data_IF_106404016421
#
_entry.id   IF_106404016421
#
_cell.length_a   1.000
_cell.length_b   1.000
_cell.length_c   1.000
_cell.angle_alpha   90.00
_cell.angle_beta   90.00
_cell.angle_gamma   90.00
#
_symmetry.space_group_name_H-M   'P 1'
#
loop_
_entity.id
_entity.type
_entity.pdbx_description
1 polymer ?
#
# COMPACT_ATOMS: atom_id res chain seq x y z
N UNK A 1 -7.63 11.39 -16.88
CA UNK A 1 -6.25 10.50 -16.46
C UNK A 1 -6.31 9.62 -15.75
N UNK A 2 -6.03 8.74 -16.19
CA UNK A 2 -5.86 7.50 -15.84
C UNK A 2 -4.95 7.47 -14.82
N UNK A 3 -4.72 8.21 -13.82
CA UNK A 3 -3.59 7.76 -12.43
C UNK A 3 -3.43 6.53 -11.93
N UNK A 4 -4.40 5.50 -12.34
CA UNK A 4 -3.85 4.11 -11.07
C UNK A 4 -3.04 3.37 -12.34
N UNK A 5 -2.77 3.55 -13.65
CA UNK A 5 -2.36 3.30 -14.86
C UNK A 5 -0.68 3.68 -14.48
N UNK A 6 -1.08 4.99 -14.45
CA UNK A 6 0.34 5.77 -14.51
C UNK A 6 0.90 5.17 -13.33
N UNK A 7 0.40 5.12 -11.60
CA UNK A 7 1.20 4.43 -10.97
C UNK A 7 1.76 3.61 -10.99
N UNK A 8 0.86 2.44 -11.58
CA UNK A 8 1.52 1.08 -11.98
C UNK A 8 2.78 1.09 -13.21
N UNK A 9 3.05 2.12 -13.93
CA UNK A 9 4.05 2.41 -14.93
C UNK A 9 4.82 2.94 -14.43
N UNK A 10 4.87 3.53 -13.21
CA UNK A 10 5.90 4.26 -12.63
C UNK A 10 6.78 3.17 -11.55
N UNK A 11 6.30 2.10 -11.31
CA UNK A 11 6.35 0.73 -10.83
C UNK A 11 7.12 -0.01 -11.51
N UNK A 12 6.63 -0.50 -12.46
CA UNK A 12 7.03 -1.03 -13.59
C UNK A 12 8.33 -0.34 -14.05
N UNK A 13 8.66 0.74 -14.27
CA UNK A 13 9.94 1.26 -14.68
C UNK A 13 10.74 1.14 -13.46
N UNK A 14 10.70 1.02 -12.15
CA UNK A 14 11.47 0.96 -11.43
C UNK A 14 11.77 0.03 -11.04
N UNK A 15 11.28 -1.48 -10.97
CA UNK A 15 11.53 -2.90 -11.04
C UNK A 15 12.29 -3.13 -12.08
N UNK A 16 12.44 -2.46 -13.21
CA UNK A 16 12.66 -2.86 -14.53
C UNK A 16 14.31 -1.95 -14.81
N UNK A 17 14.21 -0.67 -13.80
CA UNK A 17 15.97 0.03 -13.74
C UNK A 17 15.93 0.84 -14.71
N UNK A 18 14.60 1.54 -15.20
CA UNK A 18 14.22 2.12 -16.11
C UNK A 18 14.28 3.51 -15.77
N UNK A 19 13.83 3.74 -14.37
CA UNK A 19 12.84 4.87 -14.02
C UNK A 19 14.44 5.76 -13.52
N UNK A 20 15.35 5.55 -13.03
CA UNK A 20 16.62 6.65 -12.86
C UNK A 20 18.15 6.15 -13.75
N UNK A 21 19.16 6.65 -14.12
CA UNK A 21 20.16 6.01 -14.48
C UNK A 21 21.44 5.03 -13.83
N UNK A 22 21.56 4.71 -15.05
CA UNK A 22 22.45 3.65 -13.86
C UNK A 22 24.20 4.07 -13.43
N UNK A 23 24.55 3.49 -12.53
CA UNK A 23 25.63 4.65 -12.33
C UNK A 23 26.98 3.36 -11.99
N UNK A 24 27.53 3.19 -13.00
CA UNK A 24 28.76 2.09 -13.43
C UNK A 24 29.98 2.11 -12.08
N UNK A 25 29.78 3.01 -10.80
CA UNK A 25 30.42 2.97 -9.81
C UNK A 25 29.95 2.29 -9.03
N UNK A 26 28.38 2.57 -8.93
CA UNK A 26 27.52 1.69 -7.94
C UNK A 26 27.86 0.77 -7.73
N UNK A 27 28.26 0.22 -6.28
CA UNK A 27 28.16 -1.05 -5.99
C UNK A 27 27.41 -2.38 -6.25
N UNK A 28 28.11 -3.29 -6.60
CA UNK A 28 26.97 -4.13 -7.58
C UNK A 28 26.31 -4.72 -6.61
N UNK A 29 24.82 -5.56 -6.43
CA UNK A 29 24.17 -6.09 -5.69
C UNK A 29 24.55 -7.54 -4.89
N UNK A 30 25.84 -8.14 -6.22
CA UNK A 30 26.40 -8.80 -5.69
C UNK A 30 26.69 -9.01 -4.25
N UNK A 31 27.60 -7.86 -4.18
CA UNK A 31 28.71 -7.70 -3.14
C UNK A 31 27.67 -7.12 -1.95
N UNK A 32 26.43 -6.67 -2.37
CA UNK A 32 25.29 -6.58 -1.05
C UNK A 32 24.64 -7.88 -0.89
N UNK A 33 24.81 -8.46 -1.66
CA UNK A 33 24.26 -10.05 -1.04
C UNK A 33 25.09 -10.36 -0.43
N UNK A 34 26.52 -10.54 -0.54
CA UNK A 34 27.36 -11.27 0.38
C UNK A 34 27.44 -10.69 1.61
N UNK A 35 27.25 -9.01 1.71
CA UNK A 35 26.76 -8.62 3.18
C UNK A 35 25.82 -9.55 3.92
N UNK A 36 24.66 -9.30 2.93
CA UNK A 36 23.35 -10.38 3.53
C UNK A 36 23.55 -11.34 4.17
N UNK A 37 24.13 -12.40 3.05
CA UNK A 37 24.45 -13.59 3.64
C UNK A 37 25.48 -13.65 4.93
N UNK A 38 26.43 -12.71 5.34
CA UNK A 38 27.72 -12.41 6.33
C UNK A 38 26.90 -12.29 7.24
N UNK A 39 26.02 -11.40 7.29
CA UNK A 39 25.28 -10.65 8.56
C UNK A 39 24.28 -11.83 9.02
N UNK A 40 23.38 -12.47 7.89
CA UNK A 40 22.32 -13.60 8.40
C UNK A 40 23.07 -14.69 9.20
N UNK A 41 24.10 -14.93 8.45
CA UNK A 41 25.13 -15.96 9.34
C UNK A 41 25.76 -15.70 10.51
N UNK A 42 25.85 -14.49 10.99
CA UNK A 42 25.97 -13.52 12.34
C UNK A 42 24.90 -13.74 13.30
N UNK A 43 23.96 -13.49 12.82
CA UNK A 43 22.06 -13.69 13.15
C UNK A 43 22.19 -15.21 13.92
N UNK A 44 22.81 -15.93 12.87
CA UNK A 44 21.94 -17.47 13.17
C UNK A 44 23.09 -17.76 14.41
N UNK A 45 24.26 -17.69 14.20
CA UNK A 45 25.40 -17.89 14.93
C UNK A 45 25.41 -17.06 16.79
N UNK A 46 24.43 -15.85 16.50
CA UNK A 46 24.04 -15.45 17.78
C UNK A 46 22.49 -15.75 18.09
N UNK A 47 21.71 -16.72 17.84
CA UNK A 47 20.24 -17.61 18.06
C UNK A 47 19.75 -16.90 17.80
N UNK A 48 19.89 -15.57 17.21
CA UNK A 48 18.14 -14.50 17.51
C UNK A 48 17.62 -14.99 15.97
N UNK A 49 17.71 -15.75 15.03
CA UNK A 49 16.88 -16.31 13.74
C UNK A 49 17.64 -17.95 13.75
N UNK A 50 16.47 -18.60 13.41
CA UNK A 50 16.72 -19.95 13.08
C UNK A 50 17.31 -19.81 11.16
N UNK A 51 18.50 -20.91 11.22
CA UNK A 51 18.71 -21.25 10.23
C UNK A 51 17.73 -21.97 9.03
N UNK A 52 17.55 -21.65 8.21
CA UNK A 52 16.56 -21.77 7.07
C UNK A 52 16.78 -23.30 6.12
N UNK A 53 15.86 -23.97 6.22
CA UNK A 53 15.96 -24.92 5.22
C UNK A 53 16.60 -23.97 3.87
N UNK A 54 18.42 -25.39 3.51
CA UNK A 54 18.49 -25.32 2.55
C UNK A 54 17.19 -25.54 1.23
N UNK A 55 16.99 -24.23 0.30
CA UNK A 55 16.24 -24.64 -0.50
C UNK A 55 16.36 -25.67 -1.33
N UNK A 56 15.75 -26.89 -2.16
CA UNK A 56 16.23 -27.62 -2.90
C UNK A 56 16.71 -27.17 -4.11
N UNK A 57 17.40 -27.47 -4.42
CA UNK A 57 18.15 -26.56 -5.84
C UNK A 57 16.55 -26.37 -6.76
N UNK A 58 16.29 -25.30 -7.10
CA UNK A 58 15.26 -25.43 -8.36
C UNK A 58 15.74 -25.63 -9.72
N UNK A 59 15.85 -26.29 -10.60
CA UNK A 59 15.88 -25.86 -11.96
C UNK A 59 17.28 -25.73 -12.86
N UNK A 60 18.38 -26.84 -13.25
CA UNK A 60 19.19 -26.22 -14.03
C UNK A 60 19.67 -24.71 -14.90
N UNK A 61 17.29 -24.34 -15.08
CA UNK A 61 17.60 -22.99 -15.83
C UNK A 61 16.49 -22.28 -14.99
N UNK A 62 16.59 -21.11 -13.93
CA UNK A 62 15.77 -20.05 -13.54
C UNK A 62 15.07 -19.45 -14.62
N UNK A 63 13.82 -19.59 -14.92
CA UNK A 63 13.25 -18.78 -15.51
C UNK A 63 13.01 -17.28 -15.09
N UNK A 64 13.53 -16.35 -15.31
CA UNK A 64 13.77 -15.25 -14.91
C UNK A 64 12.59 -14.26 -16.05
N UNK A 65 11.53 -13.29 -14.68
CA UNK A 65 10.61 -12.95 -15.50
C UNK A 65 10.73 -12.21 -16.54
N UNK A 66 11.98 -11.18 -16.15
CA UNK A 66 12.44 -10.43 -17.19
C UNK A 66 14.40 -10.01 -17.06
N UNK A 67 14.57 -9.59 -18.09
CA UNK A 67 16.25 -8.97 -18.01
C UNK A 67 16.66 -7.75 -16.96
N UNK A 68 17.11 -8.29 -16.28
CA UNK A 68 18.06 -7.52 -15.42
C UNK A 68 19.57 -6.10 -16.15
N UNK A 69 19.32 -4.90 -15.74
CA UNK A 69 20.39 -4.04 -15.51
C UNK A 69 21.23 -4.79 -15.49
N UNK A 70 22.61 -4.75 -15.78
CA UNK A 70 24.05 -4.92 -15.17
C UNK A 70 24.00 -4.28 -13.51
N UNK A 71 24.36 -5.01 -13.11
CA UNK A 71 24.75 -4.97 -11.83
C UNK A 71 23.94 -5.62 -10.61
N UNK A 72 22.33 -5.75 -11.35
CA UNK A 72 21.31 -6.26 -10.60
C UNK A 72 21.32 -8.02 -10.50
N UNK A 73 20.46 -8.16 -9.11
CA UNK A 73 20.53 -10.01 -9.01
C UNK A 73 19.19 -9.82 -9.14
N UNK A 74 18.84 -11.17 -9.05
CA UNK A 74 17.03 -12.09 -9.12
C UNK A 74 18.05 -12.43 -7.44
N UNK A 75 17.09 -12.33 -6.95
CA UNK A 75 17.05 -12.87 -5.01
C UNK A 75 15.35 -13.38 -4.87
N UNK A 76 15.49 -14.28 -4.21
CA UNK A 76 14.07 -14.28 -3.17
C UNK A 76 13.87 -13.88 -2.30
N UNK A 77 12.90 -13.51 -1.42
CA UNK A 77 12.82 -13.38 0.03
C UNK A 77 13.46 -13.73 1.24
N UNK A 78 13.53 -15.09 0.98
CA UNK A 78 14.61 -15.91 1.67
C UNK A 78 15.56 -15.43 1.63
N UNK A 79 16.36 -15.18 1.04
CA UNK A 79 17.79 -14.66 0.72
C UNK A 79 18.00 -13.32 1.14
N UNK A 80 17.02 -12.43 1.10
CA UNK A 80 17.02 -11.13 2.04
C UNK A 80 16.38 -10.41 3.34
N UNK A 81 15.69 -11.69 3.49
CA UNK A 81 14.87 -11.86 4.80
C UNK A 81 15.81 -12.34 6.23
N UNK A 82 15.97 -11.09 7.22
CA UNK A 82 16.46 -12.35 9.08
C UNK A 82 14.99 -12.59 9.26
N UNK A 83 13.80 -12.18 9.18
CA UNK A 83 12.87 -12.68 9.74
C UNK A 83 11.25 -12.74 8.76
N UNK A 84 10.77 -13.42 8.76
CA UNK A 84 9.95 -14.09 8.16
C UNK A 84 8.47 -15.11 8.66
N UNK A 85 7.11 -14.24 9.05
CA UNK A 85 6.89 -15.07 9.97
C UNK A 85 5.21 -14.27 9.47
N UNK A 86 3.77 -15.54 10.31
CA UNK A 86 2.83 -15.17 10.20
C UNK A 86 2.67 -14.42 11.75
N UNK A 87 1.28 -13.56 11.93
CA UNK A 87 0.84 -13.30 13.20
C UNK A 87 0.68 -14.60 14.26
N UNK A 88 0.57 -14.75 15.57
CA UNK A 88 -0.47 -15.40 16.56
C UNK A 88 -1.06 -15.66 15.81
N UNK A 89 -1.23 -17.21 15.42
CA UNK A 89 -2.69 -18.13 15.13
C UNK A 89 -3.92 -17.74 16.53
N UNK A 90 -5.37 -18.52 16.04
CA UNK A 90 -5.70 -17.88 16.98
C UNK A 90 -5.96 -18.99 18.29
N UNK A 91 -5.06 -19.82 18.33
CA UNK A 91 -5.18 -20.87 18.84
C UNK A 91 -3.85 -20.22 20.66
N UNK A 92 -3.33 -18.84 20.29
CA UNK A 92 -2.42 -18.38 20.72
C UNK A 92 -2.92 -17.09 21.13
N UNK A 93 -4.17 -16.72 20.43
CA UNK A 93 -5.04 -15.25 20.87
C UNK A 93 -6.45 -15.65 20.77
N UNK A 94 -6.95 -16.13 21.45
CA UNK A 94 -8.46 -16.23 21.79
C UNK A 94 -9.25 -14.87 22.47
N UNK A 95 -10.81 -14.85 21.80
CA UNK A 95 -11.53 -14.01 22.54
C UNK A 95 -11.41 -13.01 23.99
N UNK A 96 -11.20 -13.61 24.86
CA UNK A 96 -11.17 -13.36 25.82
C UNK A 96 -9.51 -12.94 26.31
N UNK A 97 -8.68 -12.89 25.02
CA UNK A 97 -7.50 -12.04 25.55
C UNK A 97 -7.57 -10.84 24.99
N UNK A 98 -8.93 -10.12 24.34
CA UNK A 98 -9.09 -9.12 23.76
C UNK A 98 -9.20 -8.36 24.71
N UNK A 99 -8.73 -6.67 24.55
CA UNK A 99 -9.29 -5.82 25.95
C UNK A 99 -10.18 -4.54 25.10
N UNK A 100 -10.61 -3.71 25.72
CA UNK A 100 -11.11 -2.58 25.06
C UNK A 100 -10.66 -1.24 25.53
N UNK A 101 -9.73 -1.29 26.39
CA UNK A 101 -8.71 0.18 26.26
C UNK A 101 -7.39 -0.15 27.25
N UNK A 102 -6.34 0.72 27.07
CA UNK A 102 -5.18 0.25 28.02
C UNK A 102 -4.50 -1.08 27.29
N UNK A 103 -4.32 -1.28 26.20
CA UNK A 103 -3.78 -2.81 25.66
C UNK A 103 -2.88 -2.54 24.42
N UNK A 104 -2.03 -3.13 24.09
CA UNK A 104 -0.87 -3.60 23.41
C UNK A 104 -1.86 -3.57 21.81
N UNK A 105 -1.88 -3.11 20.78
CA UNK A 105 -2.41 -3.05 19.30
C UNK A 105 -2.51 -4.10 18.63
N UNK A 106 -3.05 -4.84 17.72
CA UNK A 106 -2.91 -5.80 17.08
C UNK A 106 -2.89 -5.23 16.02
N UNK A 107 -2.07 -5.68 14.55
CA UNK A 107 -2.19 -5.19 13.45
C UNK A 107 -2.88 -6.25 12.50
N UNK A 108 -3.71 -5.84 12.00
CA UNK A 108 -4.72 -6.96 11.01
C UNK A 108 -4.54 -5.73 9.16
N UNK A 109 -4.98 -6.54 7.91
CA UNK A 109 -4.71 -5.94 6.84
C UNK A 109 -6.01 -5.22 6.93
N UNK A 110 -7.17 -5.30 7.52
CA UNK A 110 -7.74 -4.32 7.73
C UNK A 110 -7.50 -3.17 8.07
N UNK A 111 -6.41 -2.80 9.06
CA UNK A 111 -5.78 -1.40 9.63
C UNK A 111 -4.98 -0.89 9.17
N UNK A 112 -4.12 -1.60 7.80
CA UNK A 112 -3.46 -0.57 7.03
C UNK A 112 -4.33 -0.06 5.46
N UNK A 113 -3.89 1.21 5.99
CA UNK A 113 -4.55 2.19 5.12
C UNK A 113 -3.92 2.90 4.52
N UNK A 114 -3.82 3.58 2.99
CA UNK A 114 -2.79 4.05 2.05
C UNK A 114 -1.66 4.04 2.51
N UNK A 115 -1.28 2.85 2.89
CA UNK A 115 0.13 2.45 3.17
C UNK A 115 0.43 2.69 4.72
N UNK A 116 0.08 3.36 5.71
CA UNK A 116 0.16 3.19 6.57
C UNK A 116 -0.89 2.13 7.49
N UNK A 117 -0.64 2.28 8.86
CA UNK A 117 -1.52 1.98 10.65
C UNK A 117 -2.15 2.79 10.82
N UNK A 118 -3.77 2.38 10.70
CA UNK A 118 -4.76 3.08 11.13
C UNK A 118 -4.97 3.04 12.37
N UNK A 119 -5.22 3.45 13.48
CA UNK A 119 -5.60 2.73 14.70
C UNK A 119 -7.77 3.01 15.04
N UNK A 120 -7.92 3.37 13.75
CA UNK A 120 -9.66 3.21 13.54
C UNK A 120 -9.66 1.68 13.79
N UNK A 121 -10.80 1.44 14.66
CA UNK A 121 -11.21 -0.28 14.87
C UNK A 121 -10.41 -1.28 15.14
N UNK A 122 -9.01 -0.94 15.74
CA UNK A 122 -7.51 -1.71 15.81
C UNK A 122 -7.89 -2.83 17.42
N UNK A 123 -7.84 -3.91 16.98
CA UNK A 123 -8.10 -4.42 17.93
C UNK A 123 -7.37 -4.60 19.62
N UNK A 124 -6.94 -4.51 20.25
CA UNK A 124 -5.98 -4.55 21.62
C UNK A 124 -6.11 -5.75 22.37
N UNK A 125 -5.06 -6.42 22.55
CA UNK A 125 -4.24 -7.41 24.22
C UNK A 125 -3.65 -7.01 25.42
N UNK A 126 -3.82 -7.59 25.97
CA UNK A 126 -3.51 -7.15 27.19
C UNK A 126 -1.94 -6.60 27.48
N UNK A 127 -1.31 -6.23 28.33
CA UNK A 127 -0.07 -6.22 28.55
C UNK A 127 0.38 -7.35 28.59
N UNK A 128 -0.02 -8.23 29.85
CA UNK A 128 0.45 -9.55 30.15
C UNK A 128 0.75 -10.48 28.75
N UNK A 129 -0.37 -10.85 27.75
CA UNK A 129 -0.41 -11.46 26.68
C UNK A 129 0.45 -11.05 25.72
N UNK A 130 0.86 -9.57 25.29
CA UNK A 130 1.72 -8.72 24.55
C UNK A 130 3.40 -9.73 25.07
N UNK A 131 3.61 -9.82 26.05
CA UNK A 131 4.79 -10.34 26.53
C UNK A 131 4.74 -11.65 25.95
N UNK A 132 4.08 -12.51 26.19
CA UNK A 132 3.45 -13.75 25.70
C UNK A 132 3.90 -13.81 24.30
N UNK A 133 3.66 -12.92 23.48
CA UNK A 133 3.81 -12.66 22.06
C UNK A 133 4.64 -11.78 21.86
N UNK A 134 6.23 -11.61 22.54
CA UNK A 134 6.76 -11.00 22.29
C UNK A 134 7.40 -11.41 20.88
N UNK A 135 8.05 -12.65 20.12
CA UNK A 135 8.19 -12.98 19.12
C UNK A 135 7.51 -12.73 17.82
N UNK A 136 6.06 -12.28 17.78
CA UNK A 136 5.57 -11.43 17.00
C UNK A 136 5.32 -9.52 17.17
N UNK A 137 6.24 -9.22 18.19
CA UNK A 137 6.17 -7.95 18.20
C UNK A 137 6.97 -7.37 16.60
N UNK A 138 6.21 -6.14 16.49
CA UNK A 138 6.66 -5.08 15.54
C UNK A 138 7.67 -4.41 15.96
N UNK A 139 9.12 -4.47 14.92
CA UNK A 139 10.11 -3.44 15.20
C UNK A 139 10.22 -2.48 14.17
N UNK A 140 11.01 -1.54 14.17
CA UNK A 140 11.01 -0.67 13.24
C UNK A 140 11.92 -1.27 12.02
N UNK A 141 11.40 -0.75 10.68
CA UNK A 141 11.70 -1.14 9.64
C UNK A 141 11.19 -2.57 8.91
N UNK A 142 10.30 -2.84 10.22
CA UNK A 142 9.79 -4.51 9.90
C UNK A 142 8.43 -3.89 8.92
N UNK A 143 8.07 -4.72 7.81
CA UNK A 143 7.46 -4.78 6.88
C UNK A 143 5.89 -5.52 7.10
N UNK A 144 4.39 -5.45 7.08
CA UNK A 144 3.41 -6.16 7.67
C UNK A 144 2.58 -5.69 5.93
N UNK A 145 2.58 -7.48 6.00
CA UNK A 145 2.12 -7.27 4.53
C UNK A 145 0.40 -8.52 4.87
N UNK A 146 -0.66 -8.06 3.95
CA UNK A 146 -1.56 -8.65 3.88
C UNK A 146 -1.80 -10.35 3.61
N UNK A 147 -2.01 -11.51 4.48
CA UNK A 147 -2.13 -12.90 4.31
C UNK A 147 -3.07 -13.03 3.64
N UNK A 148 -4.53 -12.35 3.73
CA UNK A 148 -5.59 -12.74 4.30
C UNK A 148 -6.60 -11.08 3.40
N UNK A 149 -7.55 -11.63 2.38
CA UNK A 149 -8.05 -9.78 2.01
C UNK A 149 -7.45 -9.64 1.71
N UNK A 150 -7.27 -8.67 0.88
CA UNK A 150 -7.07 -7.31 0.07
C UNK A 150 -5.16 -7.77 0.26
N UNK A 151 -4.67 -8.43 -0.86
CA UNK A 151 -3.60 -8.92 -1.36
C UNK A 151 -2.46 -7.65 -1.02
N UNK A 152 -3.23 -6.26 -1.46
CA UNK A 152 -2.60 -4.81 -1.83
C UNK A 152 -1.84 -4.07 -0.58
N UNK A 153 -2.40 -4.83 0.74
CA UNK A 153 -2.06 -4.23 2.14
C UNK A 153 -0.68 -4.43 2.18
N UNK A 154 0.55 -3.31 2.12
CA UNK A 154 1.46 -3.60 2.68
C UNK A 154 1.83 -1.92 3.58
N UNK A 155 3.16 -2.28 4.59
CA UNK A 155 2.67 -0.98 5.66
C UNK A 155 4.37 -1.25 5.95
N UNK A 156 4.79 0.09 6.24
CA UNK A 156 6.34 -0.26 7.01
C UNK A 156 6.13 0.32 8.33
N UNK A 157 6.76 -0.29 9.30
CA UNK A 157 6.80 -0.08 10.76
C UNK A 157 7.34 0.78 11.04
N UNK A 158 6.77 1.92 12.09
CA UNK A 158 7.36 3.19 11.97
C UNK A 158 7.97 3.29 13.58
N UNK A 159 8.00 4.39 14.67
CA UNK A 159 8.18 4.53 15.95
C UNK A 159 7.45 4.34 16.92
N UNK A 160 6.19 4.81 16.13
CA UNK A 160 5.09 4.62 16.60
C UNK A 160 4.13 3.09 16.87
N UNK A 161 4.65 2.55 16.32
CA UNK A 161 4.21 0.95 16.12
C UNK A 161 5.19 0.13 16.51
N UNK A 162 6.31 0.30 17.32
CA UNK A 162 7.28 -0.46 18.06
C UNK A 162 6.40 -1.16 19.14
N UNK A 163 6.72 -2.09 19.37
CA UNK A 163 5.64 -3.49 20.11
C UNK A 163 4.89 -4.10 20.18
N UNK A 164 4.05 -3.03 18.86
CA UNK A 164 2.47 -3.52 18.46
C UNK A 164 2.59 -5.06 17.64
N UNK A 165 1.29 -5.79 18.10
CA UNK A 165 1.52 -7.18 17.20
C UNK A 165 1.47 -7.50 15.87
N UNK A 166 2.11 -8.20 15.13
CA UNK A 166 1.39 -8.82 14.10
C UNK A 166 0.55 -9.18 14.39
N UNK A 167 -1.51 -9.06 13.56
CA UNK A 167 -1.94 -10.24 13.77
C UNK A 167 -2.39 -11.54 12.85
N UNK A 168 -2.83 -12.37 13.15
CA UNK A 168 -3.00 -13.36 12.02
C UNK A 168 -3.50 -13.44 10.71
N UNK A 169 -4.34 -12.60 10.35
CA UNK A 169 -4.15 -11.77 9.13
C UNK A 169 -3.13 -11.42 8.30
N UNK A 170 -2.33 -10.91 9.04
CA UNK A 170 -1.00 -10.45 8.03
C UNK A 170 -0.01 -11.33 8.44
N UNK A 171 0.98 -11.25 7.58
CA UNK A 171 2.54 -11.42 7.75
C UNK A 171 3.36 -10.45 7.88
N UNK A 172 4.19 -10.73 8.72
CA UNK A 172 5.70 -9.57 8.83
C UNK A 172 6.51 -9.56 8.68
N UNK A 173 7.73 -9.13 8.25
CA UNK A 173 9.59 -9.47 7.67
C UNK A 173 10.00 -8.25 8.17
N UNK A 174 11.38 -9.00 8.12
CA UNK A 174 12.24 -7.77 8.53
C UNK A 174 13.94 -8.28 7.18
N UNK A 175 13.71 -7.43 6.53
CA UNK A 175 14.96 -7.18 5.49
C UNK A 175 15.94 -6.98 5.84
N UNK A 176 17.79 -7.51 5.52
CA UNK A 176 18.91 -7.69 5.92
C UNK A 176 19.27 -6.64 4.79
N UNK A 177 20.20 -5.28 4.89
CA UNK A 177 20.95 -4.46 4.52
C UNK A 177 20.01 -3.72 3.31
N UNK A 178 18.33 -3.90 3.16
CA UNK A 178 17.57 -3.90 1.90
C UNK A 178 17.17 -2.65 2.24
N UNK A 179 16.45 -1.68 1.74
CA UNK A 179 15.30 -1.02 1.79
C UNK A 179 14.22 -1.31 2.19
N UNK A 180 13.41 -1.35 3.12
CA UNK A 180 11.56 -1.35 3.15
C UNK A 180 11.02 -0.94 2.42
N UNK A 181 11.12 0.56 1.77
CA UNK A 181 10.50 1.37 0.76
C UNK A 181 10.97 0.67 -0.48
N UNK A 182 11.48 0.35 -0.85
CA UNK A 182 12.19 -0.34 -2.05
C UNK A 182 11.36 -1.78 -2.13
N UNK A 183 12.07 -2.95 -1.26
CA UNK A 183 10.67 -3.93 -1.46
C UNK A 183 9.31 -3.18 -1.27
N UNK A 184 8.70 -2.49 -0.63
CA UNK A 184 7.29 -2.15 -0.71
C UNK A 184 7.33 -1.35 -2.55
N UNK A 185 7.86 -0.64 -3.03
CA UNK A 185 7.55 -0.79 -4.20
C UNK A 185 7.91 -2.03 -5.29
N UNK A 186 8.71 -2.70 -5.27
CA UNK A 186 8.84 -4.29 -6.01
C UNK A 186 7.53 -5.16 -5.28
N UNK A 187 6.64 -4.75 -4.14
CA UNK A 187 5.70 -5.90 -3.83
C UNK A 187 4.60 -4.45 -4.84
N UNK A 188 4.57 -3.69 -4.42
CA UNK A 188 3.13 -2.87 -5.13
C UNK A 188 3.44 -3.06 -6.87
N UNK A 189 3.98 -3.65 -7.52
CA UNK A 189 4.39 -3.69 -8.56
C UNK A 189 3.44 -4.48 -9.39
N UNK A 190 3.36 -4.01 -10.56
CA UNK A 190 1.95 -5.47 -10.93
C UNK A 190 2.70 -6.33 -11.64
N UNK A 191 3.57 -6.75 -11.32
CA UNK A 191 4.51 -8.01 -11.35
C UNK A 191 4.29 -9.10 -10.34
N UNK A 192 4.15 -8.71 -9.00
CA UNK A 192 4.36 -9.05 -7.67
C UNK A 192 2.75 -9.51 -7.98
N UNK A 193 2.06 -8.30 -7.71
CA UNK A 193 0.18 -8.36 -7.79
C UNK A 193 -0.41 -9.80 -8.48
N UNK A 194 0.19 -9.40 -9.72
CA UNK A 194 -0.16 -10.80 -10.30
C UNK A 194 0.02 -12.17 -10.18
N UNK A 195 1.25 -12.43 -9.92
CA UNK A 195 1.71 -13.49 -9.21
C UNK A 195 0.73 -13.68 -7.80
N UNK A 196 0.39 -12.57 -6.77
CA UNK A 196 0.14 -12.64 -5.58
C UNK A 196 -1.29 -13.10 -5.70
N UNK A 197 -2.44 -12.58 -7.06
CA UNK A 197 -3.65 -12.90 -7.72
C UNK A 197 -3.80 -14.62 -8.05
N UNK A 198 -2.98 -15.27 -8.62
CA UNK A 198 -2.54 -16.20 -9.23
C UNK A 198 -2.59 -17.26 -8.10
N UNK A 199 -1.60 -17.32 -7.16
CA UNK A 199 -1.15 -18.00 -6.51
C UNK A 199 -2.08 -17.70 -4.99
N UNK A 200 -2.85 -17.18 -4.93
CA UNK A 200 -3.81 -16.94 -3.85
C UNK A 200 -4.73 -18.19 -3.73
N UNK A 201 -5.68 -18.83 -2.48
CA UNK A 201 -6.19 -19.62 -2.32
C UNK A 201 -7.54 -19.17 -1.47
N UNK A 202 -8.98 -19.70 -1.70
CA UNK A 202 -9.89 -19.56 -1.10
C UNK A 202 -11.22 -18.62 -1.91
N UNK A 203 -11.91 -19.26 -1.48
CA UNK A 203 -13.14 -19.28 -2.71
C UNK A 203 -13.79 -17.31 -2.31
N UNK A 204 -14.25 -17.27 -1.28
CA UNK A 204 -14.57 -15.93 -0.42
C UNK A 204 -13.95 -14.95 0.17
N UNK A 205 -12.27 -15.64 0.43
CA UNK A 205 -11.25 -14.44 0.67
C UNK A 205 -10.31 -15.35 0.42
N UNK A 206 -9.65 -14.29 -0.14
CA UNK A 206 -7.67 -15.07 -0.77
C UNK A 206 -7.12 -14.92 0.77
N UNK A 207 -6.86 -16.07 0.24
CA UNK A 207 -5.54 -16.17 1.83
C UNK A 207 -4.26 -17.00 1.06
N UNK A 208 -2.93 -16.50 1.57
CA UNK A 208 -1.88 -16.49 0.83
C UNK A 208 -1.16 -17.47 1.84
N UNK A 209 -0.52 -18.04 1.11
CA UNK A 209 0.63 -19.30 2.21
C UNK A 209 1.82 -18.55 1.78
N UNK A 210 2.83 -18.52 3.23
CA UNK A 210 3.79 -17.95 3.48
C UNK A 210 5.18 -18.67 2.26
N UNK A 211 4.88 -19.91 1.89
CA UNK A 211 5.47 -20.39 0.97
C UNK A 211 5.85 -20.14 -0.57
N UNK A 212 4.48 -19.16 -0.68
CA UNK A 212 4.23 -18.30 -2.15
C UNK A 212 4.97 -16.66 -1.99
N UNK A 213 4.97 -16.30 -1.01
CA UNK A 213 5.71 -15.23 -0.73
C UNK A 213 7.19 -15.09 -0.95
N UNK A 214 7.24 -16.57 -0.56
CA UNK A 214 9.00 -17.12 0.12
C UNK A 214 10.19 -17.56 -1.15
N UNK A 215 8.98 -17.56 -2.25
CA UNK A 215 9.66 -18.15 -3.64
C UNK A 215 9.10 -17.16 -4.90
N UNK A 216 8.57 -15.93 -4.65
CA UNK A 216 8.86 -14.76 -5.34
C UNK A 216 10.62 -14.38 -5.64
N UNK A 217 11.21 -14.23 -6.92
CA UNK A 217 11.62 -13.23 -7.03
C UNK A 217 11.93 -11.85 -7.34
N UNK A 218 12.63 -11.67 -6.42
CA UNK A 218 12.91 -9.92 -6.65
C UNK A 218 13.93 -9.02 -7.04
N UNK A 219 14.14 -8.41 -8.11
CA UNK A 219 14.81 -7.52 -8.68
C UNK A 219 15.70 -6.87 -7.64
N UNK A 220 17.01 -7.07 -7.04
CA UNK A 220 17.63 -6.59 -6.27
C UNK A 220 18.97 -5.16 -6.79
N UNK A 221 18.81 -4.12 -6.92
CA UNK A 221 19.57 -3.16 -7.75
C UNK A 221 20.87 -3.37 -6.15
N UNK A 222 21.93 -2.44 -6.86
CA UNK A 222 22.55 -2.02 -5.64
C UNK A 222 22.06 -0.62 -4.87
N UNK A 223 22.54 -0.89 -3.41
CA UNK A 223 22.15 -0.22 -2.54
C UNK A 223 21.90 1.42 -2.50
N UNK A 224 22.94 2.32 -3.45
CA UNK A 224 22.78 3.58 -3.81
C UNK A 224 21.61 3.42 -5.10
N UNK A 225 21.28 2.83 -5.69
CA UNK A 225 20.39 2.72 -6.72
C UNK A 225 19.45 2.82 -5.59
N UNK A 226 18.98 1.69 -4.96
CA UNK A 226 17.83 1.18 -4.66
C UNK A 226 17.48 2.91 -3.67
N UNK A 227 18.03 3.85 -3.02
CA UNK A 227 17.75 5.00 -2.22
C UNK A 227 17.11 6.10 -3.64
N UNK A 228 17.66 5.91 -4.86
CA UNK A 228 17.33 6.81 -6.04
C UNK A 228 16.50 6.52 -6.21
N UNK A 229 15.69 5.45 -6.88
CA UNK A 229 14.65 4.69 -6.86
C UNK A 229 13.09 4.89 -6.25
N UNK A 230 13.62 4.64 -5.41
CA UNK A 230 12.67 5.13 -3.73
C UNK A 230 12.89 6.81 -3.71
N UNK A 231 13.52 7.72 -3.75
CA UNK A 231 13.42 9.01 -3.79
C UNK A 231 12.74 9.62 -5.34
N UNK A 232 13.15 9.11 -6.41
CA UNK A 232 12.41 9.38 -7.83
C UNK A 232 11.01 8.91 -7.45
N UNK A 233 10.63 7.80 -6.65
CA UNK A 233 9.36 6.76 -6.74
C UNK A 233 8.47 8.05 -6.13
N UNK A 234 8.71 8.29 -5.17
CA UNK A 234 7.95 9.20 -4.04
C UNK A 234 7.54 10.86 -4.66
N UNK A 235 8.89 11.02 -5.33
CA UNK A 235 8.63 12.37 -6.33
C UNK A 235 7.35 12.31 -7.30
N UNK A 236 7.27 11.15 -8.04
CA UNK A 236 6.32 10.91 -9.25
C UNK A 236 5.13 10.88 -8.45
N UNK A 237 4.92 10.04 -7.41
CA UNK A 237 3.68 9.35 -6.59
C UNK A 237 3.23 11.08 -5.91
N UNK A 238 4.03 11.48 -5.50
CA UNK A 238 3.62 13.08 -4.76
C UNK A 238 3.02 13.96 -6.01
N UNK A 239 3.39 13.86 -7.44
CA UNK A 239 2.87 14.65 -8.35
C UNK A 239 1.61 14.24 -8.71
N UNK A 240 1.22 13.15 -8.51
CA UNK A 240 0.39 12.08 -9.05
C UNK A 240 -1.19 12.59 -8.21
N UNK A 241 -0.52 12.55 -6.88
CA UNK A 241 -1.59 12.62 -6.15
C UNK A 241 -2.12 14.50 -5.80
N UNK A 242 -1.45 15.21 -6.29
CA UNK A 242 -1.30 16.46 -6.73
C UNK A 242 -2.33 16.73 -7.47
N UNK A 243 -2.46 16.10 -8.86
CA UNK A 243 -2.98 16.38 -9.69
C UNK A 243 -4.33 15.70 -9.61
N UNK A 244 -4.40 14.56 -8.85
CA UNK A 244 -5.26 14.00 -8.14
C UNK A 244 -6.53 14.35 -7.28
N UNK A 245 -6.29 15.58 -6.75
CA UNK A 245 -6.70 16.58 -5.59
C UNK A 245 -7.17 17.61 -6.20
N UNK A 246 -6.46 18.63 -7.61
CA UNK A 246 -6.71 19.71 -7.99
C UNK A 246 -7.84 18.76 -9.22
N UNK A 247 -7.97 17.57 -9.74
CA UNK A 247 -9.18 17.35 -10.62
C UNK A 247 -10.42 17.18 -9.73
N UNK A 248 -10.16 16.70 -8.48
CA UNK A 248 -11.08 16.35 -7.32
C UNK A 248 -12.05 17.41 -7.01
N UNK A 249 -11.00 18.92 -6.91
CA UNK A 249 -11.38 20.16 -6.41
C UNK A 249 -12.40 20.77 -7.41
N UNK A 250 -11.18 20.72 -9.14
CA UNK A 250 -12.06 21.15 -10.32
C UNK A 250 -13.62 20.63 -10.10
N UNK A 251 -13.44 19.55 -10.10
CA UNK A 251 -14.98 18.65 -10.13
C UNK A 251 -16.03 19.44 -9.04
N UNK A 252 -15.90 19.41 -7.77
CA UNK A 252 -16.36 19.89 -6.79
C UNK A 252 -16.74 21.58 -7.01
N UNK A 253 -15.89 22.72 -7.70
CA UNK A 253 -16.19 23.81 -7.58
C UNK A 253 -17.35 24.18 -9.09
N UNK A 254 -17.17 22.82 -10.40
CA UNK A 254 -18.01 23.04 -11.24
C UNK A 254 -19.07 22.44 -11.00
N UNK A 255 -19.59 21.52 -10.01
CA UNK A 255 -20.50 21.15 -9.60
C UNK A 255 -21.74 22.23 -8.73
N UNK A 256 -20.41 22.86 -7.84
CA UNK A 256 -21.10 24.18 -7.52
C UNK A 256 -21.71 25.43 -7.86
N UNK A 257 -20.65 25.81 -9.30
CA UNK A 257 -21.14 26.33 -10.05
C UNK A 257 -22.33 26.59 -10.96
N UNK A 258 -22.64 25.41 -11.13
CA UNK A 258 -23.69 24.87 -12.12
C UNK A 258 -24.82 24.95 -10.94
N UNK A 259 -24.73 24.29 -10.08
CA UNK A 259 -26.00 24.64 -8.93
C UNK A 259 -26.23 26.36 -8.95
N UNK A 260 -25.32 27.05 -8.35
CA UNK A 260 -25.55 28.29 -8.23
C UNK A 260 -26.17 29.04 -9.37
N UNK A 261 -25.82 28.62 -10.71
CA UNK A 261 -26.53 29.08 -11.77
C UNK A 261 -27.45 28.35 -12.36
N UNK A 262 -28.12 27.36 -11.93
CA UNK A 262 -29.37 27.08 -11.75
C UNK A 262 -30.18 27.62 -10.79
N UNK A 263 -29.51 27.93 -9.32
CA UNK A 263 -30.54 28.52 -8.55
C UNK A 263 -30.84 30.35 -9.01
N UNK A 264 -29.95 30.75 -10.10
CA UNK A 264 -30.04 32.16 -10.59
C UNK A 264 -30.92 32.47 -11.81
N UNK A 265 -31.05 30.99 -12.32
CA UNK A 265 -31.84 31.06 -13.29
C UNK A 265 -33.13 30.97 -12.82
N UNK A 266 -33.58 29.63 -11.78
CA UNK A 266 -34.77 29.87 -11.60
C UNK A 266 -35.52 31.02 -11.17
N UNK A 267 -34.30 31.75 -10.10
CA UNK A 267 -35.18 33.09 -9.86
C UNK A 267 -34.97 34.42 -10.81
N UNK A 268 -34.54 34.38 -12.15
CA UNK A 268 -34.65 35.35 -13.00
C UNK A 268 -34.04 35.75 -12.67
N UNK A 269 -32.76 35.48 -11.64
CA UNK A 269 -31.56 36.61 -11.40
C UNK A 269 -30.55 36.33 -12.16
N UNK A 270 -30.64 35.93 -13.27
CA UNK A 270 -29.33 35.42 -14.50
C UNK A 270 -29.36 36.58 -15.05
N UNK A 271 -30.32 37.21 -15.79
CA UNK A 271 -30.26 38.30 -16.34
C UNK A 271 -30.30 39.70 -15.75
N UNK A 272 -30.29 41.08 -15.64
CA UNK A 272 -30.78 42.10 -15.53
C UNK A 272 -32.31 41.84 -15.97
N UNK A 273 -32.84 42.30 -14.46
CA UNK A 273 -34.66 42.41 -14.73
C UNK A 273 -35.04 43.98 -16.05
N UNK A 274 -35.83 44.14 -17.04
CA UNK A 274 -36.23 44.91 -17.24
C UNK A 274 -38.10 45.03 -16.49
N UNK A 275 -37.73 46.26 -15.41
CA UNK A 275 -39.13 47.06 -15.19
C UNK A 275 -39.88 47.26 -15.96
N UNK A 276 -39.71 47.54 -17.14
CA UNK A 276 -40.54 47.32 -18.21
C UNK A 276 -41.48 46.05 -18.94
N UNK A 277 -40.79 45.19 -18.57
CA UNK A 277 -41.08 43.63 -18.84
C UNK A 277 -42.38 43.53 -18.19
N UNK A 278 -43.10 42.68 -18.81
CA UNK A 278 -44.97 42.25 -18.10
C UNK A 278 -44.86 41.33 -17.52
N UNK A 279 -45.49 41.28 -16.42
CA UNK A 279 -45.38 40.89 -15.23
C UNK A 279 -45.77 39.33 -15.91
N UNK A 280 -45.21 38.14 -15.14
CA UNK A 280 -45.47 36.75 -16.08
C UNK A 280 -46.93 36.32 -15.26
N UNK A 281 -47.77 36.95 -14.14
CA UNK A 281 -49.28 36.55 -13.40
C UNK A 281 -50.26 37.33 -14.99
N UNK A 282 -50.16 37.94 -16.01
CA UNK A 282 -50.61 38.73 -16.70
C UNK A 282 -50.45 37.57 -17.80
N UNK A 283 -49.35 37.38 -18.01
CA UNK A 283 -49.58 35.98 -19.34
C UNK A 283 -50.28 34.73 -18.62
N UNK A 284 -49.73 34.07 -17.32
CA UNK A 284 -50.40 33.24 -16.76
C UNK A 284 -52.61 33.49 -16.61
N UNK A 285 -52.72 34.37 -16.41
CA UNK A 285 -54.42 34.85 -16.75
C UNK A 285 -55.07 34.17 -18.13
N UNK A 286 -54.43 35.25 -18.87
CA UNK A 286 -54.29 34.78 -20.90
C UNK A 286 -54.64 33.56 -20.65
N UNK A 287 -53.21 32.55 -20.39
CA UNK A 287 -53.20 31.06 -20.55
C UNK A 287 -54.38 30.28 -19.41
N UNK A 288 -54.82 30.45 -18.61
CA UNK A 288 -55.45 29.88 -17.26
C UNK A 288 -56.11 31.17 -17.00
N UNK A 289 -57.52 31.96 -16.89
CA UNK A 289 -57.88 32.41 -16.12
C UNK A 289 -58.63 32.36 -15.24
N UNK A 290 -58.51 30.85 -14.66
CA UNK A 290 -58.83 30.10 -13.19
C UNK A 290 -57.44 30.53 -12.28
N UNK A 291 -56.31 30.33 -12.98
CA UNK A 291 -55.32 30.31 -12.08
C UNK A 291 -54.91 31.24 -11.09
N UNK A 292 -55.36 31.08 -9.73
CA UNK A 292 -55.13 31.82 -8.69
C UNK A 292 -53.31 32.16 -8.23
N UNK A 293 -53.03 33.27 -8.27
CA UNK A 293 -51.64 33.87 -7.68
C UNK A 293 -51.56 33.99 -6.51
N UNK A 294 -50.84 33.28 -5.65
CA UNK A 294 -50.52 32.84 -4.24
C UNK A 294 -49.40 34.17 -3.99
N UNK A 295 -48.87 34.28 -4.50
CA UNK A 295 -47.39 34.94 -4.40
C UNK A 295 -47.30 36.12 -5.70
N UNK A 296 -46.42 37.29 -5.00
CA UNK A 296 -46.06 38.28 -5.29
C UNK A 296 -44.72 38.21 -6.12
#
# INVERSE_FOLDING_TARGET
>A
MDTKALRQKILDLAIHGKLVPQDPNDEPASVLLERIRAEKERLIKEGKIKKGKKSAKTSDKPHYPFELPKGWEWVTLEDICAKFSTGPFGSMVHKSDYVTANGVPIVNPANIVNGTISSKNIMYISKDKSIELERYKLEVNDIVLARRGDLTKCTIVGNEQVDFICGTGSFFLHLISVLPQYFQLVYMSSYVQIILTTECVGATMNNLNQSVLSQILFPLPPLAEQKRVVARTKYMLSIITTLDNEQYSLHTTIKQAKAKVLDLAIHGKLVPQDPNDEPASELLKRINPKAEITCD
#
